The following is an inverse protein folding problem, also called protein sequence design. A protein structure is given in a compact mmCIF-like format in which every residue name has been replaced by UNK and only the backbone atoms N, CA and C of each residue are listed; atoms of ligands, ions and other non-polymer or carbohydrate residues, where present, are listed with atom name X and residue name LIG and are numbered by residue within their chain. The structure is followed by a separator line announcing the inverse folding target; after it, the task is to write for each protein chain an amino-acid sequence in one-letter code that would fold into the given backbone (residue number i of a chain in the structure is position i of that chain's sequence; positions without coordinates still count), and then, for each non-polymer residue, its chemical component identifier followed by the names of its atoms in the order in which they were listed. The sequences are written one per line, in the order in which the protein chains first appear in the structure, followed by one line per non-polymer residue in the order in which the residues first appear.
data_IF_985360113555
#
_entry.id   IF_985360113555
#
_cell.length_a   1.000
_cell.length_b   1.000
_cell.length_c   1.000
_cell.angle_alpha   90.00
_cell.angle_beta   90.00
_cell.angle_gamma   90.00
#
_symmetry.space_group_name_H-M   'P 1'
#
loop_
_entity.id
_entity.type
_entity.pdbx_description
1 polymer ?
#
# COMPACT_ATOMS: atom_id res chain seq x y z
N UNK A 1 3.13 -9.94 14.97
CA UNK A 1 3.80 -8.74 15.25
C UNK A 1 2.87 -8.00 13.81
N UNK A 2 3.30 -8.47 12.05
CA UNK A 2 3.03 -7.61 11.28
C UNK A 2 1.25 -7.77 11.13
N UNK A 3 0.71 -8.93 10.73
CA UNK A 3 -0.60 -9.49 11.21
C UNK A 3 -1.67 -8.84 12.24
N UNK A 4 -0.84 -8.49 13.44
CA UNK A 4 -1.88 -7.93 14.36
C UNK A 4 -1.54 -6.40 14.20
N UNK A 5 -0.87 -6.14 13.68
CA UNK A 5 -0.61 -4.27 13.34
C UNK A 5 -1.59 -4.03 12.54
N UNK A 6 -1.88 -4.83 11.42
CA UNK A 6 -2.81 -4.39 10.20
C UNK A 6 -3.97 -5.07 10.81
N UNK A 7 -4.07 -5.48 12.09
CA UNK A 7 -5.49 -6.08 12.45
C UNK A 7 -6.03 -4.47 13.38
N UNK A 8 -5.01 -4.02 14.13
CA UNK A 8 -5.03 -2.94 14.89
C UNK A 8 -5.50 -1.78 13.81
N UNK A 9 -4.74 -1.47 12.26
CA UNK A 9 -5.11 -0.54 11.48
C UNK A 9 -6.47 -0.21 10.68
N UNK A 10 -7.27 -1.81 10.89
CA UNK A 10 -8.03 -2.04 10.20
C UNK A 10 -9.56 -1.51 11.48
N UNK A 11 -8.92 -1.90 12.27
CA UNK A 11 -10.11 -1.49 13.68
C UNK A 11 -9.82 0.05 13.75
N UNK A 12 -9.11 0.54 14.09
CA UNK A 12 -8.65 2.03 14.00
C UNK A 12 -9.53 2.82 12.91
N UNK A 13 -9.44 2.24 11.43
CA UNK A 13 -10.08 2.99 10.54
C UNK A 13 -11.78 2.76 10.84
N UNK A 14 -12.31 2.03 11.60
CA UNK A 14 -13.92 1.74 11.21
C UNK A 14 -13.91 2.61 13.03
N UNK A 15 -13.25 3.15 12.94
CA UNK A 15 -14.20 3.68 14.69
C UNK A 15 -13.82 5.54 13.74
N UNK A 16 -14.69 6.24 14.95
CA UNK A 16 -15.51 7.44 14.45
C UNK A 16 -14.18 8.19 14.76
N UNK A 17 -13.39 9.49 13.81
CA UNK A 17 -11.93 10.04 14.09
C UNK A 17 -12.49 11.68 14.00
N UNK A 18 -12.25 12.24 14.16
CA UNK A 18 -11.94 13.76 14.10
C UNK A 18 -11.32 13.84 12.12
N UNK A 19 -10.25 13.25 12.01
CA UNK A 19 -9.95 13.39 10.75
C UNK A 19 -10.58 13.01 9.24
N UNK A 20 -9.82 13.58 8.33
CA UNK A 20 -11.06 13.67 6.82
C UNK A 20 -10.44 12.26 6.53
N UNK A 21 -11.53 11.60 6.12
CA UNK A 21 -11.31 10.34 5.44
C UNK A 21 -10.27 10.10 4.41
N UNK A 22 -9.83 11.46 3.48
CA UNK A 22 -8.63 11.61 2.45
C UNK A 22 -7.51 10.89 3.34
N UNK A 23 -7.50 11.97 4.47
CA UNK A 23 -5.77 11.81 4.92
C UNK A 23 -6.12 10.13 5.56
N UNK A 24 -6.81 9.45 6.02
CA UNK A 24 -7.01 8.68 6.72
C UNK A 24 -6.56 7.27 5.43
N UNK A 25 -7.03 7.68 4.33
CA UNK A 25 -6.61 6.86 2.67
C UNK A 25 -5.63 7.05 2.05
N UNK A 26 -5.11 8.24 2.25
CA UNK A 26 -3.11 8.60 2.15
C UNK A 26 -2.69 7.19 3.22
N UNK A 27 -2.84 7.16 4.21
CA UNK A 27 -2.05 6.74 4.94
C UNK A 27 -2.65 4.90 4.96
N UNK A 28 -3.39 4.32 4.71
CA UNK A 28 -3.93 3.58 4.23
C UNK A 28 -2.79 2.78 3.13
N UNK A 29 -3.45 3.96 1.88
CA UNK A 29 -2.24 3.26 0.25
C UNK A 29 -1.32 3.32 0.63
N UNK A 30 -0.55 4.37 1.78
CA UNK A 30 1.51 4.01 1.77
C UNK A 30 1.38 2.83 2.36
N UNK A 31 0.50 2.26 3.80
CA UNK A 31 0.94 0.95 3.87
C UNK A 31 0.54 -0.35 2.95
N UNK A 32 -0.27 -0.20 2.68
CA UNK A 32 -0.70 -1.10 1.17
C UNK A 32 0.68 -1.08 0.18
N UNK A 33 1.02 0.10 -0.33
CA UNK A 33 2.32 -0.20 -1.40
C UNK A 33 3.74 -0.64 -0.56
N UNK A 34 3.43 -0.32 0.90
CA UNK A 34 5.15 -0.78 1.58
C UNK A 34 4.63 -2.57 1.84
N UNK A 35 3.48 -2.74 2.11
CA UNK A 35 3.15 -4.23 1.88
C UNK A 35 3.20 -5.05 0.68
N UNK A 36 3.20 -4.27 -0.35
CA UNK A 36 3.20 -4.89 -1.34
C UNK A 36 4.26 -5.32 -1.85
N UNK A 37 5.73 -3.95 -1.81
CA UNK A 37 6.54 -4.23 -1.99
C UNK A 37 7.33 -5.40 -1.25
N UNK A 38 7.11 -5.85 0.22
CA UNK A 38 7.75 -6.60 1.10
C UNK A 38 7.23 -8.00 1.32
N UNK A 39 5.50 -8.33 0.42
CA UNK A 39 4.86 -9.34 0.62
C UNK A 39 5.26 -10.81 0.52
N UNK A 40 6.90 -10.94 -0.54
CA UNK A 40 7.38 -11.93 -1.00
C UNK A 40 8.93 -12.03 -0.61
N UNK A 41 9.58 -10.54 -1.42
CA UNK A 41 11.14 -10.56 -1.07
C UNK A 41 11.30 -8.44 -1.16
N UNK A 42 12.49 -8.32 -0.53
CA UNK A 42 13.09 -7.03 -0.82
C UNK A 42 13.18 -6.66 -2.09
N UNK A 43 11.61 -6.51 -2.14
CA UNK A 43 11.66 -5.76 -3.83
C UNK A 43 11.89 -4.46 -3.99
N UNK A 44 12.13 -3.56 -2.73
CA UNK A 44 12.86 -2.05 -2.79
C UNK A 44 14.20 -2.47 -3.09
N UNK A 45 15.17 -3.28 -2.46
CA UNK A 45 16.56 -2.98 -2.87
C UNK A 45 16.28 -4.44 -4.41
N UNK A 46 15.74 -5.44 -3.91
CA UNK A 46 15.70 -6.49 -5.68
C UNK A 46 14.83 -5.89 -6.40
N UNK A 47 14.86 -5.28 -7.26
CA UNK A 47 13.81 -4.27 -7.66
C UNK A 47 13.19 -4.72 -9.18
N UNK A 48 13.49 -6.01 -9.49
CA UNK A 48 12.70 -6.69 -10.17
C UNK A 48 11.58 -6.53 -10.86
N UNK A 49 10.75 -7.20 -9.88
CA UNK A 49 9.28 -7.75 -9.95
C UNK A 49 8.42 -5.92 -9.79
N UNK A 50 9.04 -5.43 -8.81
CA UNK A 50 8.60 -3.64 -8.76
C UNK A 50 8.68 -2.46 -9.64
N UNK A 51 9.77 -2.68 -10.51
CA UNK A 51 9.44 -2.00 -11.65
C UNK A 51 8.88 -2.51 -12.81
N UNK A 52 7.85 -3.65 -12.57
CA UNK A 52 7.85 -4.20 -13.71
C UNK A 52 6.17 -3.64 -13.39
N UNK A 53 5.83 -3.68 -12.20
CA UNK A 53 4.52 -2.83 -11.69
C UNK A 53 4.70 -1.63 -11.92
N UNK A 54 5.65 -0.70 -11.69
CA UNK A 54 5.90 0.72 -11.80
C UNK A 54 5.20 0.75 -13.16
N UNK A 55 6.20 0.49 -13.92
CA UNK A 55 5.92 0.37 -15.62
C UNK A 55 4.34 0.37 -15.97
N UNK A 56 4.03 -0.59 -15.72
CA UNK A 56 2.52 -0.95 -16.23
C UNK A 56 1.51 -0.03 -15.69
N UNK A 57 1.78 0.15 -14.12
CA UNK A 57 0.74 1.41 -13.75
C UNK A 57 0.90 2.77 -13.75
N UNK A 58 2.06 3.22 -13.60
CA UNK A 58 2.61 4.84 -14.22
C UNK A 58 3.15 5.27 -15.45
N UNK A 59 3.75 4.21 -16.38
CA UNK A 59 4.14 4.16 -17.65
C UNK A 59 3.39 4.13 -18.99
N UNK A 60 2.56 2.79 -18.71
CA UNK A 60 1.76 2.26 -19.70
C UNK A 60 0.36 2.61 -19.75
N UNK A 61 0.21 2.72 -20.83
CA UNK A 61 -1.86 3.66 -21.67
C UNK A 61 -2.58 2.52 -21.09
N UNK A 62 -3.29 2.13 -20.53
CA UNK A 62 -4.03 1.14 -21.20
C UNK A 62 -5.48 1.32 -22.34
N UNK A 63 -4.95 0.09 -23.25
CA UNK A 63 -5.80 0.49 -24.51
C UNK A 63 -7.15 0.99 -24.17
N UNK A 64 -7.70 2.09 -25.24
CA UNK A 64 -8.89 2.25 -25.20
C UNK A 64 -9.75 1.16 -26.34
#
# INVERSE_FOLDING_TARGET
MCDDAWKDLNEECMKPTPVGLPVIQHFLDLVRIITFIYIRNDSYTHSGSLKDHITSILLESIPI
#
